data_IF_766610673762
#
_entry.id   IF_766610673762
#
_cell.length_a   1.000
_cell.length_b   1.000
_cell.length_c   1.000
_cell.angle_alpha   90.00
_cell.angle_beta   90.00
_cell.angle_gamma   90.00
#
_symmetry.space_group_name_H-M   'P 1'
#
loop_
_entity.id
_entity.type
_entity.pdbx_description
1 polymer ?
#
# COMPACT_ATOMS: atom_id res chain seq x y z
N UNK A 1 -15.11 17.26 43.40
CA UNK A 1 -14.11 16.38 42.39
C UNK A 1 -12.82 16.41 42.34
N UNK A 2 -11.76 15.19 42.98
CA UNK A 2 -10.34 15.43 42.94
C UNK A 2 -10.04 15.06 41.16
N UNK A 3 -9.15 15.92 40.63
CA UNK A 3 -8.66 15.37 39.05
C UNK A 3 -8.28 14.20 39.22
N UNK A 4 -8.69 13.42 38.04
CA UNK A 4 -8.41 11.89 37.93
C UNK A 4 -6.97 12.16 37.64
N UNK A 5 -5.90 11.13 38.27
CA UNK A 5 -4.68 10.97 37.70
C UNK A 5 -4.36 10.21 36.66
N UNK A 6 -3.98 10.51 35.44
CA UNK A 6 -3.31 9.70 34.73
C UNK A 6 -2.88 8.36 35.04
N UNK A 7 -2.85 7.57 34.61
CA UNK A 7 -1.82 6.11 34.61
C UNK A 7 -0.59 6.41 33.96
N UNK A 8 0.33 5.88 34.60
CA UNK A 8 1.87 6.32 33.91
C UNK A 8 1.42 5.71 32.98
N UNK A 9 2.19 6.03 31.79
CA UNK A 9 2.96 5.54 30.41
C UNK A 9 3.63 4.76 30.68
N UNK A 10 3.49 3.40 30.32
CA UNK A 10 4.52 1.92 30.30
C UNK A 10 5.77 2.40 29.89
N UNK A 11 7.08 1.87 29.86
CA UNK A 11 8.17 1.77 29.42
C UNK A 11 8.29 1.83 27.92
N UNK A 12 8.48 3.13 27.11
CA UNK A 12 8.90 3.34 25.63
C UNK A 12 9.65 1.87 25.47
N UNK A 13 9.57 1.10 24.33
CA UNK A 13 10.13 0.12 23.81
C UNK A 13 11.35 0.35 23.22
N UNK A 14 12.44 -0.03 24.27
CA UNK A 14 13.92 0.09 23.62
C UNK A 14 13.89 -0.49 22.55
N UNK A 15 13.94 0.49 20.95
CA UNK A 15 14.13 -0.42 19.66
C UNK A 15 15.50 -0.20 19.61
N UNK A 16 16.02 -1.46 19.51
CA UNK A 16 17.44 -1.06 18.91
C UNK A 16 17.54 -1.32 17.06
N UNK A 17 18.73 -0.56 16.69
CA UNK A 17 18.86 -0.39 15.25
C UNK A 17 20.38 -1.29 15.16
N UNK A 18 20.27 -2.39 13.93
CA UNK A 18 20.81 -3.41 13.79
C UNK A 18 22.69 -2.36 13.67
N UNK A 19 23.63 -3.01 14.36
CA UNK A 19 24.87 -2.30 14.05
C UNK A 19 25.70 -2.55 12.42
N UNK A 20 26.17 -2.17 12.36
CA UNK A 20 26.78 -1.84 10.80
C UNK A 20 27.49 -2.95 10.57
N UNK A 21 28.10 -3.83 11.32
CA UNK A 21 29.39 -4.59 11.14
C UNK A 21 27.96 -6.06 10.38
N UNK A 22 27.03 -6.15 10.82
CA UNK A 22 26.46 -6.87 10.62
C UNK A 22 25.07 -6.77 9.53
N UNK A 23 25.63 -5.84 8.75
CA UNK A 23 24.64 -5.34 7.12
C UNK A 23 24.93 -6.70 6.74
N UNK A 24 24.21 -7.37 6.24
CA UNK A 24 24.20 -8.65 4.79
C UNK A 24 25.02 -9.34 5.36
N UNK A 25 25.92 -9.63 6.70
CA UNK A 25 26.20 -10.35 6.57
C UNK A 25 25.77 -12.26 7.42
N UNK A 26 25.95 -13.03 6.27
CA UNK A 26 25.33 -14.47 6.12
C UNK A 26 25.96 -15.02 7.64
N UNK A 27 25.23 -15.96 8.30
CA UNK A 27 25.73 -15.98 9.58
C UNK A 27 26.84 -17.09 9.72
N UNK A 28 28.13 -16.35 10.24
CA UNK A 28 29.50 -17.35 10.30
C UNK A 28 28.97 -18.36 11.41
N UNK A 29 28.56 -19.65 10.69
CA UNK A 29 28.37 -21.02 11.18
C UNK A 29 27.20 -21.82 12.12
N UNK A 30 27.02 -22.72 12.11
CA UNK A 30 25.33 -22.97 12.90
C UNK A 30 25.83 -23.13 14.31
N UNK A 31 25.23 -22.38 14.93
CA UNK A 31 25.01 -22.21 16.17
C UNK A 31 24.38 -24.23 16.65
N UNK A 32 25.19 -24.70 17.71
CA UNK A 32 25.00 -25.69 18.56
C UNK A 32 24.30 -25.12 18.99
N UNK A 33 23.03 -26.10 18.90
CA UNK A 33 21.89 -26.48 19.45
C UNK A 33 21.57 -25.87 21.25
N UNK A 34 22.52 -26.37 21.63
CA UNK A 34 22.53 -26.59 23.08
C UNK A 34 23.14 -25.13 24.44
N UNK A 35 23.29 -24.30 23.80
CA UNK A 35 23.27 -23.46 24.46
C UNK A 35 22.28 -23.17 25.52
N UNK A 36 22.21 -23.62 27.03
CA UNK A 36 20.59 -22.78 27.20
C UNK A 36 20.57 -21.42 27.45
N UNK A 37 19.75 -21.20 26.57
CA UNK A 37 18.95 -19.50 26.77
C UNK A 37 18.89 -19.06 28.37
N UNK A 38 19.34 -17.83 28.46
CA UNK A 38 18.65 -17.27 29.22
C UNK A 38 17.00 -16.90 30.18
N UNK A 39 16.74 -17.29 31.49
CA UNK A 39 15.65 -17.38 31.73
C UNK A 39 14.69 -16.52 31.35
N UNK A 40 13.90 -16.82 30.13
CA UNK A 40 12.73 -15.79 30.11
C UNK A 40 12.23 -14.56 31.20
N UNK A 41 11.99 -13.61 30.93
CA UNK A 41 11.38 -12.94 32.17
C UNK A 41 10.12 -13.28 32.17
N UNK A 42 9.35 -12.97 33.28
CA UNK A 42 8.24 -13.58 34.05
C UNK A 42 6.71 -13.19 32.97
N UNK A 43 6.07 -13.93 32.25
CA UNK A 43 5.03 -13.95 31.01
C UNK A 43 3.87 -12.91 32.42
N UNK A 44 3.58 -11.55 31.47
CA UNK A 44 2.91 -10.84 32.33
C UNK A 44 1.46 -11.31 32.30
N UNK A 45 0.65 -10.89 33.68
CA UNK A 45 -0.15 -11.94 33.37
C UNK A 45 -1.32 -11.30 32.62
N UNK A 46 -1.55 -12.52 31.93
CA UNK A 46 -2.97 -12.91 30.92
C UNK A 46 -3.90 -12.39 31.23
N UNK A 47 -4.71 -11.45 30.92
CA UNK A 47 -6.12 -11.22 31.03
C UNK A 47 -7.40 -12.23 31.02
N UNK A 48 -8.13 -11.77 32.50
CA UNK A 48 -8.81 -12.73 32.38
C UNK A 48 -9.99 -13.03 31.65
N UNK A 49 -10.09 -14.23 31.08
CA UNK A 49 -11.28 -14.61 30.13
C UNK A 49 -12.66 -13.42 30.78
N UNK A 50 -13.05 -12.78 29.98
CA UNK A 50 -14.54 -12.29 29.92
C UNK A 50 -15.74 -13.28 30.18
N UNK A 51 -16.86 -13.05 31.16
CA UNK A 51 -17.30 -13.86 31.15
C UNK A 51 -18.72 -13.71 30.33
N UNK A 52 -19.04 -15.45 29.70
CA UNK A 52 -20.13 -15.15 28.85
C UNK A 52 -21.08 -14.61 28.32
N UNK A 53 -21.70 -13.86 27.64
CA UNK A 53 -23.29 -13.20 28.17
C UNK A 53 -24.19 -13.88 28.92
N UNK A 54 -25.06 -13.53 29.46
CA UNK A 54 -26.18 -15.05 29.90
C UNK A 54 -27.35 -14.90 28.79
N UNK A 55 -27.74 -16.30 29.00
CA UNK A 55 -28.57 -16.44 28.05
C UNK A 55 -30.07 -15.50 28.29
N UNK A 56 -31.04 -15.17 27.62
CA UNK A 56 -31.58 -13.97 27.46
C UNK A 56 -32.83 -15.06 27.62
N UNK A 57 -33.44 -14.90 28.71
CA UNK A 57 -35.12 -15.84 28.63
C UNK A 57 -36.07 -15.24 27.65
N UNK A 58 -36.72 -16.28 27.13
CA UNK A 58 -37.76 -16.01 26.06
C UNK A 58 -39.16 -15.35 26.10
N UNK A 59 -38.95 -14.33 25.63
CA UNK A 59 -40.08 -13.59 25.03
C UNK A 59 -41.04 -14.05 24.42
N UNK A 60 -42.25 -14.45 24.96
CA UNK A 60 -43.66 -15.02 24.37
C UNK A 60 -43.84 -13.57 22.98
N UNK A 61 -44.29 -14.14 22.35
CA UNK A 61 -45.54 -13.07 21.24
C UNK A 61 -46.66 -13.32 21.45
N UNK A 62 -47.27 -12.11 21.74
CA UNK A 62 -48.66 -12.02 21.56
C UNK A 62 -49.02 -10.99 20.34
N UNK A 63 -49.30 -11.58 19.74
CA UNK A 63 -49.94 -10.61 18.38
C UNK A 63 -51.66 -9.94 18.92
N UNK A 64 -51.41 -8.45 18.77
CA UNK A 64 -53.44 -8.07 18.29
C UNK A 64 -53.55 -7.92 17.33
N UNK A 65 -54.33 -8.51 16.70
CA UNK A 65 -55.44 -8.15 15.92
C UNK A 65 -56.02 -6.54 15.59
N UNK A 66 -55.50 -5.84 14.91
CA UNK A 66 -56.16 -4.84 14.31
C UNK A 66 -55.12 -4.05 13.40
N UNK A 67 -54.77 -4.57 12.00
CA UNK A 67 -54.31 -3.53 10.95
C UNK A 67 -55.30 -2.99 9.55
N UNK A 68 -56.73 -4.14 9.74
CA UNK A 68 -57.19 -3.91 8.51
C UNK A 68 -58.20 -2.56 8.17
N UNK A 69 -58.35 -1.87 9.26
CA UNK A 69 -59.49 -0.34 8.99
C UNK A 69 -58.28 0.67 8.95
N UNK A 70 -56.73 1.02 9.36
CA UNK A 70 -56.87 2.27 9.14
C UNK A 70 -56.13 2.88 7.48
N UNK A 71 -56.16 1.56 7.00
CA UNK A 71 -55.62 1.64 5.43
C UNK A 71 -56.26 2.34 4.43
N UNK A 72 -57.82 1.76 4.80
CA UNK A 72 -59.16 2.22 3.75
C UNK A 72 -59.43 4.16 4.28
N UNK A 73 -59.19 4.22 5.17
CA UNK A 73 -59.22 6.00 5.34
C UNK A 73 -58.49 6.80 4.93
N UNK A 74 -57.55 6.69 5.15
CA UNK A 74 -55.85 7.20 4.08
C UNK A 74 -56.37 7.39 2.34
N UNK A 75 -56.94 6.46 2.09
CA UNK A 75 -57.22 6.64 1.15
C UNK A 75 -58.10 7.73 0.25
N UNK A 76 -59.40 7.81 0.88
CA UNK A 76 -60.30 8.45 0.80
C UNK A 76 -59.90 9.99 0.97
N UNK A 77 -58.73 10.36 2.01
CA UNK A 77 -58.58 11.74 1.98
C UNK A 77 -57.23 12.13 0.69
N UNK A 78 -56.65 11.23 0.38
CA UNK A 78 -55.99 11.26 -0.65
C UNK A 78 -56.58 11.59 -1.69
N UNK A 79 -57.63 11.06 -2.50
CA UNK A 79 -58.53 11.43 -3.65
C UNK A 79 -58.62 12.64 -3.52
N UNK A 80 -59.46 12.96 -2.33
CA UNK A 80 -60.13 14.65 -2.32
C UNK A 80 -59.42 15.65 -2.36
N UNK A 81 -57.96 15.41 -1.62
CA UNK A 81 -57.27 16.74 -1.98
C UNK A 81 -56.41 17.13 -3.62
N UNK A 82 -56.70 16.26 -4.13
CA UNK A 82 -55.95 16.20 -5.46
C UNK A 82 -56.76 16.84 -6.35
N UNK A 83 -58.20 17.03 -6.12
CA UNK A 83 -59.40 17.64 -6.98
C UNK A 83 -59.36 19.25 -6.35
N UNK A 84 -59.33 19.24 -5.19
CA UNK A 84 -59.26 20.58 -4.66
C UNK A 84 -58.04 21.59 -5.06
N UNK A 85 -56.66 21.29 -5.21
CA UNK A 85 -55.49 21.98 -6.06
C UNK A 85 -56.68 22.25 -7.37
N UNK A 86 -57.08 21.71 -8.18
CA UNK A 86 -57.42 21.98 -9.52
C UNK A 86 -58.73 22.68 -9.69
N UNK A 87 -58.93 23.78 -9.04
CA UNK A 87 -60.19 24.97 -8.46
C UNK A 87 -59.37 26.16 -8.54
N UNK A 88 -58.31 26.47 -8.04
CA UNK A 88 -57.70 27.83 -8.16
C UNK A 88 -56.97 28.03 -9.30
N UNK A 89 -57.55 28.38 -10.44
CA UNK A 89 -56.61 29.21 -11.85
C UNK A 89 -57.70 30.48 -11.79
N UNK A 90 -56.30 31.26 -11.38
CA UNK A 90 -56.83 32.59 -11.07
C UNK A 90 -57.18 33.18 -12.40
N UNK A 91 -58.46 34.02 -12.80
CA UNK A 91 -58.54 35.08 -13.48
C UNK A 91 -58.08 36.31 -13.70
N UNK A 92 -56.87 36.05 -14.79
CA UNK A 92 -56.50 37.08 -15.59
C UNK A 92 -56.82 38.78 -15.55
N UNK A 93 -56.95 39.73 -14.92
CA UNK A 93 -57.52 40.98 -15.55
C UNK A 93 -57.64 41.02 -16.67
N UNK A 94 -58.03 42.30 -17.56
CA UNK A 94 -58.41 42.64 -18.97
C UNK A 94 -56.70 43.62 -19.33
N UNK A 95 -55.44 43.09 -20.09
CA UNK A 95 -54.93 43.94 -20.56
C UNK A 95 -55.11 45.03 -21.81
N UNK A 96 -54.55 45.87 -21.73
CA UNK A 96 -55.22 47.03 -22.39
C UNK A 96 -53.47 46.64 -23.82
N UNK A 97 -54.15 46.02 -24.70
CA UNK A 97 -53.29 46.24 -25.94
C UNK A 97 -52.38 47.75 -26.55
N UNK A 98 -51.15 47.65 -26.04
CA UNK A 98 -50.29 48.91 -26.72
C UNK A 98 -49.65 47.90 -27.60
N UNK A 99 -50.08 47.70 -29.30
CA UNK A 99 -49.19 47.14 -29.86
C UNK A 99 -48.36 48.04 -30.28
N UNK A 100 -46.94 47.53 -29.71
CA UNK A 100 -45.40 47.69 -29.94
C UNK A 100 -45.10 46.69 -30.72
N UNK A 101 -44.59 47.14 -31.93
CA UNK A 101 -43.61 45.94 -32.68
C UNK A 101 -43.16 45.55 -32.02
N UNK A 102 -42.66 44.20 -32.29
CA UNK A 102 -41.48 43.49 -31.77
C UNK A 102 -40.01 43.93 -32.84
N UNK A 103 -39.32 43.85 -32.57
CA UNK A 103 -37.88 44.37 -33.46
C UNK A 103 -37.10 42.24 -33.44
N UNK A 104 -37.42 42.59 -35.02
CA UNK A 104 -36.95 40.97 -35.69
C UNK A 104 -36.20 40.32 -35.03
N UNK A 105 -36.30 38.84 -34.67
CA UNK A 105 -35.72 38.21 -33.64
C UNK A 105 -34.49 37.82 -34.51
N UNK A 106 -33.19 38.14 -34.21
CA UNK A 106 -32.16 37.59 -34.05
C UNK A 106 -31.72 36.48 -34.82
N UNK A 107 -31.16 35.82 -36.16
CA UNK A 107 -30.40 34.53 -36.41
C UNK A 107 -30.19 33.72 -35.06
N UNK A 108 -30.19 32.47 -34.90
CA UNK A 108 -29.37 31.36 -33.59
C UNK A 108 -27.98 31.60 -33.78
N UNK A 109 -27.37 32.53 -32.89
CA UNK A 109 -26.42 32.23 -32.62
C UNK A 109 -26.23 30.88 -32.57
N UNK A 110 -25.22 29.90 -33.69
CA UNK A 110 -24.59 28.71 -33.29
C UNK A 110 -23.03 28.80 -32.58
N UNK A 111 -23.55 28.94 -31.32
CA UNK A 111 -22.23 28.59 -30.18
C UNK A 111 -21.86 27.54 -30.35
N UNK A 112 -20.59 27.55 -30.83
CA UNK A 112 -19.89 26.27 -31.18
C UNK A 112 -19.60 25.74 -29.30
N UNK A 113 -19.85 24.32 -28.92
CA UNK A 113 -19.66 23.68 -27.94
C UNK A 113 -18.50 23.92 -26.92
N UNK A 114 -18.54 24.61 -25.45
CA UNK A 114 -17.18 24.85 -25.41
C UNK A 114 -16.32 23.83 -25.27
N UNK A 115 -14.82 24.00 -25.62
CA UNK A 115 -14.02 22.73 -25.46
C UNK A 115 -13.97 22.10 -24.45
N UNK A 116 -13.58 20.83 -24.38
CA UNK A 116 -13.66 19.95 -23.22
C UNK A 116 -12.67 20.47 -22.07
N UNK A 117 -13.17 20.39 -21.09
CA UNK A 117 -12.23 20.79 -19.82
C UNK A 117 -10.47 20.00 -20.08
N UNK A 118 -9.77 20.62 -19.80
CA UNK A 118 -8.04 20.28 -19.89
C UNK A 118 -8.22 18.84 -18.70
N UNK A 119 -7.54 17.76 -19.42
CA UNK A 119 -7.72 16.49 -18.91
C UNK A 119 -6.77 16.35 -17.45
N UNK A 120 -7.51 15.82 -16.42
CA UNK A 120 -7.27 15.86 -15.09
C UNK A 120 -5.70 15.68 -14.83
N UNK A 121 -5.12 16.58 -13.57
CA UNK A 121 -3.87 16.41 -13.57
C UNK A 121 -3.84 14.44 -13.39
N UNK A 122 -2.80 13.82 -13.24
CA UNK A 122 -2.90 12.45 -12.79
C UNK A 122 -2.99 11.98 -11.70
N UNK A 123 -3.98 11.71 -11.19
CA UNK A 123 -3.84 11.83 -9.59
C UNK A 123 -2.52 11.23 -8.28
N UNK A 124 -2.25 11.99 -7.33
CA UNK A 124 -1.38 11.77 -6.73
C UNK A 124 -0.91 9.99 -6.46
N UNK A 125 0.46 9.78 -6.19
CA UNK A 125 1.26 8.86 -5.85
C UNK A 125 0.94 8.09 -4.01
N UNK A 126 0.77 8.04 -3.70
CA UNK A 126 0.42 7.54 -2.33
C UNK A 126 1.09 6.65 -1.59
N UNK A 127 1.68 6.56 -0.34
CA UNK A 127 2.84 5.32 0.18
C UNK A 127 1.41 4.20 0.41
N UNK A 128 1.96 3.08 0.60
CA UNK A 128 0.84 2.13 1.18
C UNK A 128 1.01 1.87 2.39
N UNK A 129 0.02 1.50 3.00
CA UNK A 129 -0.30 1.38 4.55
C UNK A 129 0.40 0.93 5.17
N UNK A 130 1.10 1.27 6.38
CA UNK A 130 2.05 0.90 7.54
C UNK A 130 1.77 1.09 8.67
N UNK A 131 0.55 0.01 9.12
CA UNK A 131 0.14 0.10 10.47
C UNK A 131 1.05 0.39 12.20
N UNK A 132 2.10 -0.16 12.03
CA UNK A 132 2.58 0.03 13.24
C UNK A 132 3.72 1.35 13.00
N UNK A 133 4.45 1.46 11.83
CA UNK A 133 5.06 2.49 11.64
C UNK A 133 7.01 1.97 11.28
N UNK A 134 6.83 0.71 11.25
CA UNK A 134 8.23 -0.14 10.91
C UNK A 134 8.79 0.10 9.63
N UNK A 135 8.23 0.56 8.81
CA UNK A 135 8.87 0.96 7.16
C UNK A 135 8.21 -0.02 6.04
N UNK A 136 7.64 -1.32 6.91
CA UNK A 136 7.38 -2.09 5.69
C UNK A 136 5.89 -1.68 5.60
N UNK A 137 5.02 -1.67 4.86
CA UNK A 137 3.50 -2.06 4.24
C UNK A 137 3.00 -3.06 4.82
N UNK A 138 1.70 -2.88 5.40
CA UNK A 138 0.95 -4.16 5.81
C UNK A 138 0.73 -5.42 4.57
N UNK A 139 0.90 -4.54 3.49
CA UNK A 139 0.69 -5.93 2.08
C UNK A 139 2.27 -6.52 2.27
N UNK A 140 3.06 -5.65 2.19
CA UNK A 140 4.79 -6.35 2.59
C UNK A 140 4.53 -7.09 3.47
N UNK A 141 4.65 -7.04 4.39
CA UNK A 141 4.26 -7.88 5.82
C UNK A 141 3.53 -9.30 5.82
N UNK A 142 2.52 -8.97 5.34
CA UNK A 142 1.66 -9.89 4.88
C UNK A 142 1.43 -10.83 3.77
N UNK A 143 2.17 -10.55 3.07
CA UNK A 143 2.06 -10.63 1.32
C UNK A 143 3.63 -11.73 0.95
N UNK A 144 4.81 -11.19 1.89
CA UNK A 144 6.06 -11.94 1.35
C UNK A 144 7.03 -11.95 2.57
N UNK A 145 6.63 -11.56 4.10
CA UNK A 145 7.33 -12.06 4.49
C UNK A 145 6.85 -12.58 5.77
N UNK A 146 5.43 -12.68 5.85
CA UNK A 146 4.52 -12.94 7.17
C UNK A 146 5.23 -12.40 8.70
N UNK A 147 5.25 -11.25 8.68
CA UNK A 147 5.62 -10.81 9.77
C UNK A 147 4.05 -10.15 10.19
N UNK A 148 3.83 -9.26 11.17
CA UNK A 148 2.81 -9.35 11.98
C UNK A 148 2.35 -7.36 11.88
N UNK A 149 1.63 -7.03 11.19
CA UNK A 149 1.40 -5.48 10.79
C UNK A 149 0.46 -4.22 12.14
N UNK A 150 0.68 -5.20 13.00
CA UNK A 150 0.28 -4.09 14.20
C UNK A 150 1.53 -4.35 15.41
N UNK A 151 2.80 -5.11 14.97
CA UNK A 151 4.12 -5.34 15.94
C UNK A 151 5.22 -4.97 14.82
N UNK A 152 5.40 -4.05 15.24
CA UNK A 152 7.24 -3.50 14.77
C UNK A 152 8.20 -4.11 14.66
N UNK A 153 8.30 -5.45 15.42
CA UNK A 153 9.30 -6.28 16.04
C UNK A 153 8.40 -7.43 16.03
N UNK A 154 8.48 -8.37 14.55
CA UNK A 154 8.01 -9.38 15.06
C UNK A 154 8.22 -10.48 15.99
N UNK A 155 9.44 -10.66 15.85
CA UNK A 155 10.31 -11.86 16.29
C UNK A 155 10.37 -11.98 17.83
N UNK A 156 10.27 -10.62 18.30
CA UNK A 156 10.74 -9.96 19.73
C UNK A 156 12.20 -10.04 19.62
N UNK A 157 12.86 -9.34 19.16
CA UNK A 157 14.59 -9.74 19.08
C UNK A 157 15.35 -8.31 19.64
N UNK A 158 14.37 -7.22 19.37
CA UNK A 158 14.29 -5.46 19.44
C UNK A 158 14.98 -5.23 17.84
N UNK A 159 15.25 -5.66 16.94
CA UNK A 159 15.06 -4.75 15.51
C UNK A 159 13.65 -4.94 14.97
N UNK A 160 13.69 -3.87 14.28
CA UNK A 160 12.04 -3.49 13.95
C UNK A 160 12.29 -4.33 12.46
N UNK A 161 11.14 -5.04 12.64
CA UNK A 161 11.01 -5.35 10.81
C UNK A 161 11.57 -4.94 9.80
N UNK A 162 11.02 -3.63 9.32
CA UNK A 162 11.38 -3.23 8.49
C UNK A 162 13.07 -3.03 7.99
N UNK A 163 13.48 -2.67 8.96
CA UNK A 163 14.71 -2.12 9.44
C UNK A 163 15.40 -3.70 9.17
N UNK A 164 15.04 -5.19 9.57
CA UNK A 164 15.70 -6.67 9.17
C UNK A 164 15.59 -6.50 8.13
N UNK A 165 14.28 -5.96 7.52
CA UNK A 165 14.45 -6.63 5.92
C UNK A 165 14.94 -5.38 5.16
N UNK A 166 15.50 -4.20 4.99
CA UNK A 166 16.57 -3.67 4.69
C UNK A 166 17.87 -3.95 4.84
N UNK A 167 18.28 -4.87 5.63
CA UNK A 167 19.67 -5.29 5.83
C UNK A 167 19.30 -7.02 5.38
N UNK A 168 18.31 -7.36 4.85
CA UNK A 168 18.52 -9.14 4.89
C UNK A 168 18.07 -10.03 5.51
N UNK A 169 17.51 -9.79 6.95
CA UNK A 169 17.44 -10.67 7.92
C UNK A 169 15.91 -10.58 7.75
N UNK A 170 15.54 -11.84 8.53
CA UNK A 170 13.99 -12.38 8.31
C UNK A 170 13.80 -12.20 9.30
N UNK A 171 12.08 -10.93 9.12
CA UNK A 171 12.02 -10.20 10.55
C UNK A 171 11.01 -11.16 11.20
N UNK A 172 10.93 -12.44 11.03
CA UNK A 172 9.92 -13.56 11.86
C UNK A 172 10.28 -14.49 12.60
N UNK A 173 11.94 -14.24 12.22
CA UNK A 173 13.27 -15.16 12.97
C UNK A 173 14.45 -14.40 13.62
N UNK A 174 14.23 -14.54 14.94
CA UNK A 174 15.26 -13.55 16.01
C UNK A 174 16.75 -13.31 14.78
N UNK A 175 17.23 -12.26 15.42
CA UNK A 175 18.42 -11.67 14.78
C UNK A 175 19.41 -11.92 14.28
N UNK A 176 19.86 -13.42 13.93
CA UNK A 176 20.72 -14.29 13.59
C UNK A 176 20.30 -14.66 11.96
N UNK A 177 19.17 -14.88 11.99
CA UNK A 177 18.51 -15.19 10.55
C UNK A 177 18.00 -14.66 9.52
N UNK A 178 19.07 -14.65 8.32
CA UNK A 178 18.95 -14.16 7.28
C UNK A 178 17.61 -14.17 6.19
N UNK A 179 17.36 -13.49 5.17
CA UNK A 179 15.85 -13.21 4.36
C UNK A 179 16.58 -14.52 3.19
N UNK A 180 17.79 -14.93 2.78
CA UNK A 180 18.54 -15.83 2.32
C UNK A 180 18.67 -17.75 2.67
N UNK A 181 17.94 -17.49 4.12
CA UNK A 181 17.66 -18.83 4.56
C UNK A 181 15.59 -19.26 4.62
N UNK A 182 14.94 -17.51 4.43
CA UNK A 182 13.67 -17.76 4.56
C UNK A 182 12.99 -18.25 3.57
N UNK A 183 12.11 -19.18 3.61
CA UNK A 183 11.25 -19.61 2.29
C UNK A 183 10.28 -18.95 1.66
N UNK A 184 10.30 -17.52 1.91
CA UNK A 184 9.76 -16.50 1.42
C UNK A 184 10.69 -16.03 0.10
N UNK A 185 11.72 -16.25 -0.08
CA UNK A 185 12.81 -15.51 -0.80
C UNK A 185 13.50 -16.42 -1.36
N UNK A 186 14.25 -16.14 -2.95
CA UNK A 186 15.06 -17.50 -3.47
C UNK A 186 15.88 -15.95 -4.40
N UNK A 187 17.31 -16.76 -4.28
CA UNK A 187 18.13 -16.08 -5.15
C UNK A 187 17.66 -16.23 -6.80
N UNK A 188 17.53 -15.19 -7.22
CA UNK A 188 17.76 -15.19 -8.82
C UNK A 188 19.58 -14.77 -9.46
N UNK A 189 19.44 -15.27 -10.59
CA UNK A 189 20.60 -15.70 -11.16
C UNK A 189 20.31 -15.26 -12.82
N UNK A 190 20.81 -14.11 -13.55
CA UNK A 190 20.53 -13.52 -14.34
C UNK A 190 21.15 -15.13 -15.83
N UNK A 191 20.98 -14.66 -16.74
CA UNK A 191 20.77 -16.19 -17.81
C UNK A 191 22.66 -16.46 -18.12
N UNK A 192 23.25 -14.95 -17.85
CA UNK A 192 24.92 -15.26 -18.01
C UNK A 192 25.46 -15.38 -16.72
N UNK A 193 24.77 -15.53 -15.33
CA UNK A 193 25.78 -15.92 -14.39
C UNK A 193 26.28 -15.23 -13.67
N UNK A 194 25.74 -13.51 -14.20
CA UNK A 194 27.26 -12.25 -13.36
C UNK A 194 26.46 -11.62 -12.77
N UNK A 195 25.09 -11.85 -12.31
CA UNK A 195 24.79 -10.97 -11.67
C UNK A 195 23.85 -11.88 -10.86
N UNK A 196 23.88 -12.23 -9.22
CA UNK A 196 22.70 -12.49 -8.61
C UNK A 196 21.99 -11.41 -7.08
N UNK A 197 20.64 -12.01 -7.01
CA UNK A 197 20.03 -11.04 -6.25
C UNK A 197 18.79 -11.85 -5.61
N UNK A 198 18.52 -11.31 -4.41
CA UNK A 198 17.02 -12.10 -3.34
C UNK A 198 16.13 -11.44 -3.98
N UNK A 199 15.01 -12.14 -4.41
CA UNK A 199 13.91 -12.21 -4.71
C UNK A 199 12.53 -12.55 -3.86
N UNK A 200 11.12 -11.98 -4.10
CA UNK A 200 10.52 -13.07 -3.12
C UNK A 200 10.44 -14.06 -3.93
N UNK A 201 9.77 -15.32 -3.63
CA UNK A 201 9.92 -16.84 -4.34
C UNK A 201 8.60 -16.88 -5.37
N UNK A 202 7.38 -15.73 -4.80
CA UNK A 202 5.93 -15.73 -5.60
C UNK A 202 6.10 -14.94 -6.28
N UNK A 203 6.90 -13.58 -6.96
CA UNK A 203 7.42 -12.96 -7.70
C UNK A 203 8.46 -13.35 -9.14
N UNK A 204 8.55 -14.78 -8.72
CA UNK A 204 9.67 -15.26 -9.62
C UNK A 204 8.60 -16.54 -10.56
N UNK A 205 7.87 -16.68 -9.91
CA UNK A 205 6.55 -17.41 -10.90
C UNK A 205 5.84 -16.87 -11.24
N UNK A 206 6.20 -15.53 -11.68
CA UNK A 206 4.90 -14.49 -12.50
C UNK A 206 6.08 -13.82 -13.09
N UNK A 207 7.17 -14.31 -13.27
CA UNK A 207 8.02 -13.70 -14.63
C UNK A 207 7.70 -13.74 -16.34
N UNK A 208 7.77 -12.44 -16.73
CA UNK A 208 6.99 -12.17 -18.23
C UNK A 208 8.09 -11.70 -19.25
N UNK A 209 7.94 -12.36 -20.26
CA UNK A 209 9.05 -11.43 -21.26
C UNK A 209 9.14 -10.27 -21.19
N UNK A 210 10.51 -9.61 -21.25
CA UNK A 210 10.99 -8.15 -21.22
C UNK A 210 12.37 -7.90 -22.01
N UNK A 211 12.23 -6.80 -22.95
CA UNK A 211 13.53 -6.71 -23.79
C UNK A 211 14.99 -7.38 -23.72
N UNK A 212 15.02 -6.34 -22.49
CA UNK A 212 16.35 -5.81 -21.90
C UNK A 212 16.65 -6.47 -20.49
N UNK A 213 15.89 -7.77 -20.50
CA UNK A 213 16.04 -8.95 -19.15
C UNK A 213 14.70 -9.62 -18.68
N UNK A 214 14.13 -9.04 -17.34
CA UNK A 214 13.31 -9.64 -16.68
C UNK A 214 12.19 -8.63 -16.15
N UNK A 215 10.61 -8.99 -16.19
CA UNK A 215 10.22 -8.24 -15.45
C UNK A 215 9.32 -9.13 -14.45
N UNK A 216 8.59 -8.93 -13.50
CA UNK A 216 7.98 -9.65 -12.49
C UNK A 216 7.20 -8.81 -12.11
N UNK A 217 5.35 -9.36 -12.40
CA UNK A 217 4.55 -8.80 -11.87
C UNK A 217 3.97 -9.03 -10.67
N UNK A 218 3.91 -8.16 -9.96
CA UNK A 218 4.00 -8.10 -8.60
C UNK A 218 2.44 -7.83 -7.41
N UNK A 219 1.67 -7.03 -8.37
CA UNK A 219 0.43 -7.05 -7.94
C UNK A 219 -0.54 -7.35 -9.23
N UNK A 220 -1.94 -6.89 -9.39
CA UNK A 220 -3.13 -7.18 -9.74
C UNK A 220 -3.33 -6.34 -10.85
N UNK A 221 -2.76 -4.88 -10.13
CA UNK A 221 -2.95 -3.84 -10.98
C UNK A 221 -1.95 -3.12 -11.86
N UNK A 222 -1.37 -4.41 -11.80
CA UNK A 222 -0.31 -4.13 -13.19
C UNK A 222 1.18 -3.41 -12.56
N UNK A 223 1.45 -3.43 -11.77
CA UNK A 223 2.63 -2.99 -10.86
C UNK A 223 3.58 -4.30 -10.83
N UNK A 224 4.84 -3.58 -11.41
CA UNK A 224 6.01 -4.91 -11.92
C UNK A 224 7.02 -4.15 -11.61
N UNK A 225 7.82 -5.01 -11.11
CA UNK A 225 9.75 -4.89 -11.04
C UNK A 225 10.50 -5.38 -12.23
N UNK A 226 11.26 -4.61 -12.69
CA UNK A 226 11.83 -5.09 -14.49
C UNK A 226 13.78 -4.53 -13.52
N UNK A 227 14.38 -5.83 -14.14
CA UNK A 227 15.70 -6.05 -13.85
C UNK A 227 15.82 -6.00 -15.57
N UNK A 228 16.86 -4.71 -15.50
CA UNK A 228 17.40 -4.50 -16.98
C UNK A 228 19.34 -4.77 -17.30
N UNK A 229 19.90 -5.52 -17.56
CA UNK A 229 20.66 -5.87 -18.02
C UNK A 229 21.59 -5.12 -19.19
N UNK A 230 23.01 -4.82 -18.95
CA UNK A 230 23.29 -3.75 -20.07
C UNK A 230 25.08 -3.20 -19.83
N UNK A 231 25.89 -2.98 -20.97
CA UNK A 231 26.85 -2.28 -20.93
C UNK A 231 26.65 -1.10 -21.15
N UNK A 232 25.62 0.08 -20.93
CA UNK A 232 25.76 1.11 -20.81
C UNK A 232 26.04 1.58 -19.39
N UNK A 233 27.03 2.85 -19.43
CA UNK A 233 27.18 3.44 -18.39
C UNK A 233 25.93 3.73 -17.39
N UNK A 234 25.69 4.00 -16.24
CA UNK A 234 24.80 4.57 -15.56
C UNK A 234 23.87 5.92 -15.85
N UNK A 235 24.76 6.60 -16.16
CA UNK A 235 24.80 8.42 -16.61
C UNK A 235 24.14 7.84 -17.99
N UNK A 236 24.81 7.06 -19.11
CA UNK A 236 23.76 7.25 -20.31
C UNK A 236 22.38 6.68 -20.30
N UNK A 237 21.95 5.50 -19.23
CA UNK A 237 20.54 5.07 -19.44
C UNK A 237 20.06 5.94 -18.27
N UNK A 238 20.47 7.14 -17.23
CA UNK A 238 19.75 7.99 -16.81
C UNK A 238 19.36 9.15 -17.52
N UNK A 239 20.61 9.66 -18.84
CA UNK A 239 20.04 10.39 -19.89
C UNK A 239 19.14 9.89 -20.91
N UNK A 240 18.93 8.76 -20.64
CA UNK A 240 17.69 8.35 -22.10
C UNK A 240 16.47 8.32 -21.40
N UNK A 241 16.10 8.57 -19.77
CA UNK A 241 14.79 8.79 -19.10
C UNK A 241 14.61 9.92 -18.46
N UNK A 242 14.44 11.10 -19.33
CA UNK A 242 13.99 12.66 -19.02
C UNK A 242 12.77 12.58 -18.31
N UNK A 243 11.97 11.58 -17.83
CA UNK A 243 11.14 12.02 -16.96
C UNK A 243 11.27 12.08 -15.54
N UNK A 244 12.53 11.38 -15.42
CA UNK A 244 13.34 11.16 -14.17
C UNK A 244 14.59 12.11 -13.33
N UNK A 245 14.73 12.07 -12.21
CA UNK A 245 15.84 12.89 -11.83
C UNK A 245 16.72 11.93 -10.77
N UNK A 246 18.09 11.62 -11.34
CA UNK A 246 19.15 10.87 -10.59
C UNK A 246 19.91 11.80 -9.66
N UNK A 247 20.20 10.75 -8.69
CA UNK A 247 21.65 10.99 -8.05
C UNK A 247 22.60 10.54 -7.63
N UNK A 248 23.27 10.63 -6.92
CA UNK A 248 24.61 9.31 -6.62
C UNK A 248 24.28 8.25 -5.51
N UNK A 249 24.13 6.86 -6.10
CA UNK A 249 23.54 6.45 -4.81
C UNK A 249 24.61 4.97 -5.28
N UNK A 250 25.15 4.33 -3.81
CA UNK A 250 25.91 3.55 -3.02
C UNK A 250 25.28 1.95 -2.53
N UNK A 251 25.47 1.22 -3.70
CA UNK A 251 24.49 -0.10 -2.78
C UNK A 251 25.20 -0.25 -1.67
N UNK A 252 24.87 -1.88 -0.94
CA UNK A 252 25.27 -2.42 0.59
C UNK A 252 26.30 -3.32 -0.13
N UNK A 253 26.39 -3.81 -0.86
CA UNK A 253 27.35 -4.14 -1.89
C UNK A 253 28.37 -3.40 -2.42
N UNK A 254 28.17 -2.27 -2.04
CA UNK A 254 29.82 -1.19 -2.69
C UNK A 254 29.57 -0.95 -4.00
N UNK A 255 28.85 -1.50 -4.87
CA UNK A 255 28.74 -0.55 -6.12
C UNK A 255 27.86 0.46 -6.39
N UNK A 256 28.76 1.42 -7.12
CA UNK A 256 28.48 2.93 -7.37
C UNK A 256 27.20 2.91 -8.20
N UNK A 257 26.50 3.85 -8.50
CA UNK A 257 25.17 3.92 -9.19
C UNK A 257 24.53 5.21 -9.35
N UNK A 258 23.35 5.38 -9.86
CA UNK A 258 22.52 6.36 -9.84
C UNK A 258 21.01 5.62 -9.22
N UNK A 259 20.33 6.40 -7.96
CA UNK A 259 18.96 6.23 -7.93
C UNK A 259 18.45 7.74 -8.24
N UNK A 260 17.05 6.98 -9.25
CA UNK A 260 15.98 8.18 -8.69
C UNK A 260 15.35 9.05 -7.92
N UNK A 261 15.42 9.65 -7.88
CA UNK A 261 14.50 11.07 -6.83
C UNK A 261 13.22 10.11 -5.94
N UNK A 262 12.36 9.64 -6.53
CA UNK A 262 11.29 8.95 -6.58
C UNK A 262 11.36 7.39 -5.81
N UNK A 263 12.45 7.56 -6.28
CA UNK A 263 13.40 5.47 -5.02
C UNK A 263 12.25 4.53 -5.75
N UNK A 264 12.46 4.63 -7.06
CA UNK A 264 11.63 3.54 -7.81
C UNK A 264 12.58 3.34 -8.94
N UNK A 265 13.62 3.93 -9.33
CA UNK A 265 14.61 3.06 -10.13
C UNK A 265 16.16 3.37 -9.63
N UNK A 266 16.98 2.46 -9.75
CA UNK A 266 18.46 2.10 -9.18
C UNK A 266 19.19 1.58 -10.68
N UNK A 267 19.87 1.96 -10.92
CA UNK A 267 20.82 2.03 -11.84
C UNK A 267 22.56 1.31 -11.23
N UNK A 268 22.89 0.26 -11.01
CA UNK A 268 24.49 0.18 -10.53
C UNK A 268 24.83 -0.21 -11.34
N UNK A 269 26.51 -0.28 -11.45
CA UNK A 269 27.78 -0.35 -12.04
C UNK A 269 28.17 -1.16 -11.77
N UNK A 270 28.12 -2.55 -11.85
CA UNK A 270 28.85 -3.27 -11.09
C UNK A 270 29.95 -3.74 -12.55
N UNK A 271 30.87 -4.49 -11.64
CA UNK A 271 32.70 -4.32 -12.51
C UNK A 271 32.18 -5.16 -14.08
N UNK A 272 31.33 -6.16 -14.54
CA UNK A 272 31.53 -6.54 -15.27
C UNK A 272 30.07 -5.97 -16.40
N UNK A 273 28.75 -5.80 -15.86
CA UNK A 273 28.07 -5.31 -16.16
C UNK A 273 27.00 -4.61 -15.53
N UNK A 274 26.02 -3.78 -15.85
CA UNK A 274 25.04 -2.61 -15.25
C UNK A 274 24.13 -3.15 -15.28
N UNK A 275 23.41 -2.84 -13.79
CA UNK A 275 22.02 -3.56 -13.94
C UNK A 275 20.60 -2.24 -13.34
N UNK A 276 19.61 -2.36 -14.14
CA UNK A 276 18.72 -1.12 -13.94
C UNK A 276 17.78 -2.43 -13.41
N UNK A 277 17.34 -1.90 -11.87
CA UNK A 277 16.25 -2.10 -11.44
C UNK A 277 15.38 -1.26 -11.42
N UNK A 278 14.15 -1.47 -11.64
CA UNK A 278 12.80 -0.34 -11.61
C UNK A 278 11.58 -1.02 -11.03
N UNK A 279 10.87 -0.01 -10.47
CA UNK A 279 9.57 -0.20 -9.91
C UNK A 279 8.20 0.22 -10.47
N UNK A 280 7.82 0.06 -11.27
CA UNK A 280 6.28 0.28 -11.97
C UNK A 280 4.80 0.35 -10.93
N UNK A 281 4.24 1.27 -10.79
CA UNK A 281 3.18 1.32 -9.62
C UNK A 281 2.08 1.17 -11.03
N UNK A 282 1.86 -0.01 -12.17
CA UNK A 282 0.62 0.14 -12.38
C UNK A 282 -0.52 0.74 -12.48
N UNK A 283 -1.69 0.68 -12.48
CA UNK A 283 -2.94 1.17 -12.07
C UNK A 283 -2.85 1.79 -10.83
N UNK A 284 -2.34 1.37 -10.25
CA UNK A 284 -2.83 1.06 -8.33
C UNK A 284 -2.23 2.44 -7.78
N UNK A 285 -1.23 3.40 -8.08
CA UNK A 285 -0.58 4.88 -8.24
C UNK A 285 -0.58 4.25 -6.60
N UNK A 286 -0.65 3.34 -5.96
CA UNK A 286 0.48 3.26 -4.65
C UNK A 286 1.57 2.31 -4.24
N UNK A 287 2.52 3.23 -3.55
CA UNK A 287 3.74 2.57 -3.45
C UNK A 287 3.62 1.03 -2.47
N UNK A 288 3.42 -0.17 -2.74
CA UNK A 288 3.21 -0.97 -1.21
C UNK A 288 4.54 -1.54 -1.44
N UNK A 289 5.93 -2.39 -2.69
CA UNK A 289 6.49 -2.54 -1.95
C UNK A 289 7.79 -2.32 -2.07
N UNK A 290 7.80 -0.95 -1.90
CA UNK A 290 9.01 0.43 -1.18
C UNK A 290 10.48 -0.53 -0.76
N UNK A 291 10.10 -1.41 0.13
CA UNK A 291 11.23 -1.72 1.05
C UNK A 291 11.63 -3.14 0.72
N UNK A 292 10.69 -3.66 -0.21
CA UNK A 292 11.49 -5.12 -1.17
C UNK A 292 11.96 -4.58 -2.17
N UNK A 293 11.54 -3.57 -2.91
CA UNK A 293 12.36 -3.30 -3.88
C UNK A 293 14.17 -2.91 -2.78
N UNK A 294 14.20 -1.68 -2.03
CA UNK A 294 15.50 -1.72 -1.61
C UNK A 294 15.99 -2.72 -1.43
N UNK A 295 15.40 -3.85 -0.57
CA UNK A 295 15.81 -5.22 -0.23
C UNK A 295 16.64 -5.78 -1.50
N UNK A 296 16.11 -5.90 -2.39
CA UNK A 296 16.62 -6.48 -3.82
C UNK A 296 17.94 -5.80 -4.33
N UNK A 297 17.41 -4.30 -4.27
CA UNK A 297 18.91 -3.52 -4.86
C UNK A 297 19.69 -3.88 -3.58
N UNK A 298 19.49 -3.50 -2.40
CA UNK A 298 21.06 -4.38 -1.38
C UNK A 298 21.57 -5.09 -1.70
N UNK A 299 20.54 -6.70 -2.07
CA UNK A 299 21.09 -7.61 -2.62
C UNK A 299 21.89 -8.22 -3.60
N UNK A 300 21.99 -7.35 -4.51
CA UNK A 300 22.57 -7.12 -5.70
C UNK A 300 23.96 -7.78 -5.57
N UNK A 301 24.67 -8.73 -6.12
CA UNK A 301 25.83 -9.15 -6.10
C UNK A 301 26.09 -9.64 -7.74
N UNK A 302 27.73 -8.37 -7.66
CA UNK A 302 28.29 -9.74 -8.92
C UNK A 302 29.35 -10.86 -8.96
N UNK A 303 28.82 -12.04 -9.92
CA UNK A 303 29.44 -13.33 -9.49
C UNK A 303 30.85 -13.54 -9.93
#
# INVERSE_FOLDING_TARGET
MPPSVGKPKGPEPVIHVMPGEYYGVPPKTPLKKDAPLPPLPPKPPQPKPAPPPKPGAPQKKKVPVLLIVGIAFLVVIGVGGFFFLQSLKPKSPPQVAINVTPPTPLPPVNVAPPPPPPPLPPAPIRPGIDTDSDGLTDVEETTIYNSNPRNPDTDGDSFIDGNEVFHLYDPTRGANATLADSPAMQEFVNTDATVSLLMPKAWLERQTPHPSGFEFSIAPDGSSISLDFTTQEASEIAASDPASTFGPFTSKGGYEGLRSTDRRKVILDLPVIGVSVSYDLGSGRTIEFLRTFEMIVNSVRAL
#
